data_IF_202502944852
#
_entry.id   IF_202502944852
#
_cell.length_a   1.000
_cell.length_b   1.000
_cell.length_c   1.000
_cell.angle_alpha   90.00
_cell.angle_beta   90.00
_cell.angle_gamma   90.00
#
_symmetry.space_group_name_H-M   'P 1'
#
loop_
_entity.id
_entity.type
_entity.pdbx_description
1 polymer ?
#
# COMPACT_ATOMS: atom_id res chain seq x y z
N UNK A 1 -4.16 -24.75 12.80
CA UNK A 1 -3.28 -24.07 11.57
C UNK A 1 -1.58 -24.16 11.80
N UNK A 2 -0.51 -25.03 11.41
CA UNK A 2 0.86 -25.08 11.32
C UNK A 2 1.20 -23.07 11.44
N UNK A 3 2.24 -22.80 11.88
CA UNK A 3 3.06 -21.63 11.71
C UNK A 3 3.49 -21.55 10.61
N UNK A 4 3.18 -20.59 9.23
CA UNK A 4 4.31 -20.29 8.45
C UNK A 4 5.58 -20.14 8.89
N UNK A 5 6.32 -20.65 8.30
CA UNK A 5 7.64 -20.12 8.12
C UNK A 5 7.91 -18.94 7.48
N UNK A 6 8.93 -18.16 8.33
CA UNK A 6 9.49 -17.02 8.02
C UNK A 6 9.67 -16.91 6.40
N UNK A 7 10.19 -17.67 5.53
CA UNK A 7 10.70 -17.81 4.20
C UNK A 7 9.13 -17.62 3.48
N UNK A 8 7.89 -18.24 4.02
CA UNK A 8 6.95 -18.29 3.07
C UNK A 8 5.98 -16.77 3.45
N UNK A 9 5.76 -16.11 4.81
CA UNK A 9 5.94 -15.33 4.59
C UNK A 9 6.52 -14.08 4.19
N UNK A 10 7.52 -14.00 4.03
CA UNK A 10 8.52 -13.31 3.07
C UNK A 10 8.21 -13.33 1.19
N UNK A 11 8.24 -14.38 1.23
CA UNK A 11 7.68 -14.71 -0.14
C UNK A 11 5.71 -14.44 -0.49
N UNK A 12 4.91 -14.85 0.46
CA UNK A 12 3.91 -13.99 0.36
C UNK A 12 3.65 -12.43 0.12
N UNK A 13 4.63 -11.74 1.05
CA UNK A 13 4.59 -10.40 1.61
C UNK A 13 5.48 -9.73 -0.29
N UNK A 14 5.93 -10.07 -0.72
CA UNK A 14 6.70 -10.10 -2.19
C UNK A 14 5.69 -10.22 -3.53
N UNK A 15 4.76 -11.67 -3.15
CA UNK A 15 3.29 -11.69 -4.20
C UNK A 15 2.68 -10.56 -4.07
N UNK A 16 2.40 -10.10 -2.95
CA UNK A 16 1.28 -9.49 -2.33
C UNK A 16 1.58 -8.11 -2.94
N UNK A 17 2.71 -7.91 -2.84
CA UNK A 17 3.61 -6.43 -3.19
C UNK A 17 3.83 -6.44 -4.53
N UNK A 18 3.90 -7.04 -5.45
CA UNK A 18 3.75 -7.03 -6.61
C UNK A 18 2.63 -6.95 -7.31
N UNK A 19 1.71 -7.78 -6.51
CA UNK A 19 0.12 -7.46 -6.89
C UNK A 19 -0.20 -6.22 -6.97
N UNK A 20 0.06 -5.12 -5.85
CA UNK A 20 -0.68 -3.96 -4.86
C UNK A 20 -1.29 -4.27 -4.67
N UNK A 21 -1.50 -5.48 -3.75
CA UNK A 21 -2.95 -5.99 -3.08
C UNK A 21 -2.07 -5.36 -1.79
N UNK A 22 -2.82 -4.36 -1.26
CA UNK A 22 -2.44 -3.18 0.07
C UNK A 22 -3.17 -4.19 1.23
N UNK A 23 -4.32 -4.83 1.32
CA UNK A 23 -5.05 -5.40 2.13
C UNK A 23 -4.38 -6.72 2.36
N UNK A 24 -3.92 -7.49 1.99
CA UNK A 24 -3.42 -8.81 2.06
C UNK A 24 -2.03 -8.46 2.54
N UNK A 25 -1.17 -6.90 2.11
CA UNK A 25 0.01 -6.81 2.72
C UNK A 25 -0.30 -6.14 4.41
N UNK A 26 -1.44 -5.98 4.50
CA UNK A 26 -1.72 -5.49 6.43
C UNK A 26 -1.80 -6.68 6.87
N UNK A 27 -2.54 -7.75 6.13
CA UNK A 27 -2.88 -9.61 7.09
C UNK A 27 -1.91 -10.29 7.22
N UNK A 28 -0.68 -9.67 6.52
CA UNK A 28 0.88 -10.27 6.41
C UNK A 28 1.57 -9.84 7.21
N UNK A 29 1.79 -8.36 7.64
CA UNK A 29 2.66 -7.90 8.14
C UNK A 29 1.62 -8.21 9.85
N UNK A 30 0.48 -8.31 10.08
CA UNK A 30 0.21 -8.93 10.90
C UNK A 30 0.57 -10.32 11.48
N UNK A 31 0.30 -11.10 10.94
CA UNK A 31 1.06 -12.08 11.24
C UNK A 31 2.35 -12.25 11.43
N UNK A 32 3.33 -11.22 10.73
CA UNK A 32 4.76 -11.35 10.82
C UNK A 32 5.30 -11.06 11.71
N UNK A 33 4.11 -9.25 12.57
CA UNK A 33 4.39 -8.93 13.78
C UNK A 33 4.26 -10.31 14.91
N UNK A 34 2.71 -11.18 14.91
CA UNK A 34 2.88 -12.07 15.82
C UNK A 34 4.22 -13.14 15.63
N UNK A 35 4.49 -13.46 14.72
CA UNK A 35 5.63 -14.45 14.18
C UNK A 35 6.91 -13.92 15.09
N UNK A 36 6.93 -12.80 14.69
CA UNK A 36 8.34 -12.07 15.36
C UNK A 36 8.45 -12.05 16.99
N UNK A 37 7.16 -12.00 17.82
CA UNK A 37 6.91 -11.66 19.10
C UNK A 37 7.18 -12.93 20.00
N UNK A 38 6.80 -14.20 18.95
CA UNK A 38 6.87 -15.84 19.53
C UNK A 38 7.82 -16.31 18.95
N UNK A 39 8.84 -15.46 18.44
CA UNK A 39 10.05 -16.16 17.80
C UNK A 39 11.20 -16.51 18.70
N UNK A 40 11.89 -17.78 18.74
CA UNK A 40 13.01 -17.81 19.52
C UNK A 40 13.97 -16.84 19.68
N UNK A 41 14.91 -16.36 20.59
CA UNK A 41 15.87 -15.24 20.72
C UNK A 41 17.16 -15.36 19.59
N UNK A 42 16.75 -16.41 18.69
CA UNK A 42 18.03 -16.78 17.83
C UNK A 42 17.40 -16.13 16.06
N UNK A 43 16.79 -15.46 15.93
CA UNK A 43 16.99 -14.79 14.39
C UNK A 43 18.39 -14.41 14.09
N UNK A 44 19.19 -15.07 13.53
CA UNK A 44 20.12 -14.77 12.71
C UNK A 44 19.80 -13.05 11.64
N UNK A 45 20.96 -12.17 12.42
CA UNK A 45 20.85 -10.71 11.83
C UNK A 45 20.69 -10.88 10.54
N UNK A 46 21.52 -11.33 9.53
CA UNK A 46 21.34 -11.30 8.27
C UNK A 46 20.06 -11.18 7.72
N UNK A 47 19.25 -12.12 8.15
CA UNK A 47 17.61 -12.26 8.17
C UNK A 47 16.44 -11.10 8.42
N UNK A 48 16.96 -10.87 9.64
CA UNK A 48 16.22 -8.97 9.79
C UNK A 48 16.78 -8.29 8.54
N UNK A 49 18.08 -8.09 8.41
CA UNK A 49 18.24 -7.22 7.47
C UNK A 49 17.50 -7.44 6.23
N UNK A 50 17.51 -8.57 5.62
CA UNK A 50 16.81 -9.07 4.39
C UNK A 50 15.36 -8.26 4.97
N UNK A 51 14.24 -8.68 6.04
CA UNK A 51 13.15 -8.27 6.21
C UNK A 51 13.06 -6.96 6.23
N UNK A 52 14.13 -6.14 7.17
CA UNK A 52 14.06 -4.21 7.38
C UNK A 52 14.41 -3.96 5.36
N UNK A 53 14.89 -4.53 4.30
CA UNK A 53 15.08 -4.09 3.10
C UNK A 53 13.52 -4.45 3.10
N UNK A 54 12.98 -5.62 2.77
CA UNK A 54 11.75 -5.35 2.18
C UNK A 54 10.70 -4.86 2.39
N UNK A 55 10.68 -4.45 3.60
CA UNK A 55 9.35 -3.63 4.72
C UNK A 55 9.74 -2.11 3.79
N UNK A 56 10.80 -1.40 4.01
CA UNK A 56 11.28 -0.33 3.31
C UNK A 56 10.86 -0.20 1.27
N UNK A 57 11.34 -1.29 0.98
CA UNK A 57 10.86 -1.47 -0.27
C UNK A 57 8.98 -1.47 -0.16
N UNK A 58 8.12 -2.43 0.12
CA UNK A 58 6.91 -1.92 0.81
C UNK A 58 6.65 -0.53 0.79
N UNK A 59 7.11 0.11 1.94
CA UNK A 59 6.91 1.86 2.31
C UNK A 59 6.81 2.81 1.18
N UNK A 60 8.03 2.34 0.28
CA UNK A 60 8.14 3.18 -0.48
C UNK A 60 7.32 3.08 -2.02
N UNK A 61 6.78 1.54 -2.42
CA UNK A 61 5.96 1.43 -3.20
C UNK A 61 4.72 1.99 -2.40
N UNK A 62 4.01 2.12 -1.13
CA UNK A 62 2.63 2.61 -0.70
C UNK A 62 2.64 3.50 -0.83
N UNK A 63 4.31 4.40 -0.80
CA UNK A 63 3.97 6.05 -0.77
C UNK A 63 3.96 6.49 -2.28
N UNK A 64 4.53 5.73 -2.76
CA UNK A 64 4.18 5.61 -4.71
C UNK A 64 2.68 6.25 -5.55
N UNK A 65 1.80 4.82 -4.67
CA UNK A 65 0.63 4.46 -5.05
C UNK A 65 -0.19 5.92 -4.21
N UNK A 66 0.29 6.33 -2.79
CA UNK A 66 -0.56 7.22 -2.15
C UNK A 66 -0.44 8.49 -2.89
N UNK A 67 0.43 8.83 -3.36
CA UNK A 67 0.81 10.13 -4.30
C UNK A 67 0.24 10.14 -5.67
N UNK A 68 0.17 8.67 -6.43
CA UNK A 68 -0.46 8.49 -7.61
C UNK A 68 -2.16 8.72 -7.59
N UNK A 69 -2.68 8.38 -6.13
CA UNK A 69 -3.85 8.32 -6.06
C UNK A 69 -4.51 10.08 -5.22
N UNK A 70 -3.69 10.70 -4.46
CA UNK A 70 -4.08 12.07 -4.45
C UNK A 70 -4.09 12.86 -5.86
N UNK A 71 -2.95 12.53 -6.42
CA UNK A 71 -2.83 13.21 -8.10
C UNK A 71 -4.16 12.94 -8.95
N UNK A 72 -4.82 11.80 -8.87
CA UNK A 72 -5.84 11.66 -9.73
C UNK A 72 -7.29 12.45 -8.76
N UNK A 73 -7.06 11.93 -7.45
CA UNK A 73 -8.24 13.02 -6.76
C UNK A 73 -8.00 14.27 -7.51
N UNK A 74 -7.11 15.22 -7.12
CA UNK A 74 -7.03 16.58 -7.46
C UNK A 74 -7.63 16.88 -8.78
N UNK A 75 -6.78 15.82 -9.85
CA UNK A 75 -7.55 15.13 -11.71
C UNK A 75 -9.33 15.71 -11.53
N UNK A 76 -9.89 14.69 -10.53
CA UNK A 76 -10.93 14.47 -10.92
C UNK A 76 -11.73 15.76 -9.87
N UNK A 77 -11.31 16.52 -9.25
CA UNK A 77 -11.48 17.47 -8.29
C UNK A 77 -11.76 18.73 -9.21
N UNK A 78 -10.53 19.06 -10.17
CA UNK A 78 -10.70 19.86 -11.46
C UNK A 78 -12.04 19.78 -12.07
N UNK A 79 -11.95 18.74 -12.72
CA UNK A 79 -12.65 18.02 -13.75
C UNK A 79 -14.15 18.67 -13.48
N UNK A 80 -14.28 18.43 -12.21
CA UNK A 80 -15.75 18.52 -11.51
C UNK A 80 -15.75 20.17 -11.20
N UNK A 81 -15.52 21.03 -10.86
CA UNK A 81 -15.41 22.27 -11.13
C UNK A 81 -15.90 22.81 -12.42
N UNK A 82 -14.64 22.38 -13.09
CA UNK A 82 -14.95 23.04 -14.32
C UNK A 82 -15.86 22.54 -15.47
N UNK A 83 -16.66 21.47 -14.82
CA UNK A 83 -18.13 20.58 -15.46
C UNK A 83 -19.50 22.11 -14.58
N UNK A 84 -19.00 22.21 -13.56
CA UNK A 84 -19.79 23.11 -12.77
C UNK A 84 -20.16 24.39 -13.08
N UNK A 85 -18.61 24.79 -13.54
CA UNK A 85 -18.32 26.44 -14.15
C UNK A 85 -19.28 26.25 -15.70
N UNK A 86 -19.00 25.65 -15.93
CA UNK A 86 -19.66 25.40 -17.44
C UNK A 86 -21.09 25.50 -17.43
N UNK A 87 -21.44 24.73 -16.70
CA UNK A 87 -23.18 24.66 -16.10
C UNK A 87 -23.51 26.03 -15.93
N UNK A 88 -22.97 26.38 -15.00
CA UNK A 88 -23.30 28.10 -14.43
C UNK A 88 -23.52 28.61 -15.65
N UNK A 89 -22.11 29.18 -16.36
CA UNK A 89 -22.03 29.92 -17.30
C UNK A 89 -23.17 29.32 -18.30
N UNK A 90 -23.44 28.35 -18.83
CA UNK A 90 -24.74 28.37 -20.09
C UNK A 90 -26.00 28.63 -19.34
N UNK A 91 -26.06 28.55 -17.93
CA UNK A 91 -27.40 29.22 -17.37
C UNK A 91 -27.80 30.78 -17.51
N UNK A 92 -26.56 31.44 -17.69
CA UNK A 92 -26.50 32.96 -17.94
C UNK A 92 -26.60 33.01 -19.12
N UNK A 93 -26.40 32.10 -20.02
CA UNK A 93 -26.49 33.17 -21.67
C UNK A 93 -27.58 32.49 -22.18
N UNK A 94 -28.69 31.64 -21.50
CA UNK A 94 -29.99 31.14 -21.82
C UNK A 94 -31.02 32.23 -20.91
N UNK A 95 -30.75 33.38 -20.35
CA UNK A 95 -31.49 34.26 -19.46
C UNK A 95 -31.34 35.63 -20.17
#
# INVERSE_FOLDING_TARGET
MKPLELEQLEQALRVALAAQDWERLTALDARLSAWLAAAPAAIERARLERLGVLYREILAAGRAAGAELEQRLALLSREREGQLAYAQARQWEGA
#
